data_IF_963962191659
#
_entry.id   IF_963962191659
#
_cell.length_a   1.000
_cell.length_b   1.000
_cell.length_c   1.000
_cell.angle_alpha   90.00
_cell.angle_beta   90.00
_cell.angle_gamma   90.00
#
_symmetry.space_group_name_H-M   'P 1'
#
loop_
_entity.id
_entity.type
_entity.pdbx_description
1 polymer ?
#
# COMPACT_ATOMS: atom_id res chain seq x y z
N UNK A 1 28.19 41.66 19.30
CA UNK A 1 26.70 42.02 19.42
C UNK A 1 26.13 41.95 18.00
N UNK A 2 24.90 40.97 18.02
CA UNK A 2 24.42 40.88 16.82
C UNK A 2 24.34 39.45 16.48
N UNK A 3 24.56 38.04 16.36
CA UNK A 3 23.50 37.11 16.25
C UNK A 3 22.82 36.74 15.26
N UNK A 4 23.22 35.71 15.10
CA UNK A 4 23.09 34.18 14.45
C UNK A 4 21.68 34.52 13.28
N UNK A 5 22.15 33.58 11.86
CA UNK A 5 20.65 33.36 11.13
C UNK A 5 21.06 32.28 10.20
N UNK A 6 21.18 30.57 10.35
CA UNK A 6 21.50 30.06 9.54
C UNK A 6 19.81 29.96 9.19
N UNK A 7 19.75 30.09 7.51
CA UNK A 7 18.62 29.48 6.71
C UNK A 7 19.20 28.26 6.01
N UNK A 8 18.55 27.41 6.48
CA UNK A 8 18.04 26.38 5.84
C UNK A 8 17.41 26.23 4.30
N UNK A 9 17.80 26.12 3.41
CA UNK A 9 17.46 25.44 1.94
C UNK A 9 16.73 24.68 2.18
N UNK A 10 15.30 24.73 2.22
CA UNK A 10 14.33 24.16 2.06
C UNK A 10 13.86 23.67 0.39
N UNK A 11 14.76 22.70 0.26
CA UNK A 11 14.49 22.68 -1.92
C UNK A 11 13.25 21.93 -1.76
N UNK A 12 12.14 22.83 -1.71
CA UNK A 12 10.54 22.50 -2.06
C UNK A 12 10.52 22.65 -3.48
N UNK A 13 10.71 21.69 -4.16
CA UNK A 13 10.28 21.79 -5.96
C UNK A 13 9.14 20.89 -5.86
N UNK A 14 8.08 21.29 -5.81
CA UNK A 14 6.49 21.24 -6.03
C UNK A 14 6.36 20.79 -7.53
N UNK A 15 6.74 19.16 -7.53
CA UNK A 15 6.52 19.11 -9.07
C UNK A 15 5.08 19.04 -9.64
N UNK A 16 4.28 20.51 -9.97
CA UNK A 16 3.19 20.35 -10.77
C UNK A 16 2.71 19.27 -11.91
N UNK A 17 1.80 18.95 -11.17
CA UNK A 17 1.44 17.64 -12.06
C UNK A 17 0.62 18.57 -13.19
N UNK A 18 0.25 18.24 -14.14
CA UNK A 18 -0.35 18.94 -14.99
C UNK A 18 -1.78 18.33 -15.26
N UNK A 19 -2.44 17.29 -14.43
CA UNK A 19 -3.48 16.95 -14.66
C UNK A 19 -4.14 17.21 -13.21
N UNK A 20 -5.93 17.60 -13.36
CA UNK A 20 -6.68 18.01 -12.50
C UNK A 20 -5.89 16.74 -11.47
N UNK A 21 -6.20 17.36 -9.86
CA UNK A 21 -6.85 16.20 -9.27
C UNK A 21 -7.75 15.69 -9.52
N UNK A 22 -7.76 14.29 -9.28
CA UNK A 22 -8.64 13.12 -9.69
C UNK A 22 -9.83 13.17 -8.54
N UNK A 23 -10.83 13.33 -9.21
CA UNK A 23 -12.21 13.64 -7.83
C UNK A 23 -12.77 11.93 -8.13
N UNK A 24 -12.37 11.11 -6.95
CA UNK A 24 -13.25 9.56 -7.30
C UNK A 24 -14.50 10.15 -6.78
N UNK A 25 -15.68 11.26 -6.17
CA UNK A 25 -16.97 11.02 -6.31
C UNK A 25 -17.30 10.94 -7.86
N UNK A 26 -16.60 11.80 -8.56
CA UNK A 26 -17.25 11.01 -10.34
C UNK A 26 -17.22 9.39 -10.38
N UNK A 27 -16.97 9.01 -9.71
CA UNK A 27 -16.71 7.32 -9.96
C UNK A 27 -17.56 6.63 -9.30
N UNK A 28 -18.27 7.64 -8.17
CA UNK A 28 -18.66 6.34 -7.17
C UNK A 28 -20.40 5.67 -7.90
N UNK A 29 -20.44 6.22 -8.85
CA UNK A 29 -21.53 5.38 -9.52
C UNK A 29 -21.26 4.18 -10.40
N UNK A 30 -19.84 3.98 -10.59
CA UNK A 30 -19.01 2.87 -11.55
C UNK A 30 -18.12 1.97 -10.26
N UNK A 31 -17.51 2.16 -9.25
CA UNK A 31 -16.78 1.39 -8.19
C UNK A 31 -17.87 1.18 -7.15
N UNK A 32 -17.63 -0.45 -6.96
CA UNK A 32 -17.80 -0.86 -5.34
C UNK A 32 -17.99 0.28 -4.58
N UNK A 33 -19.22 0.35 -3.36
CA UNK A 33 -19.35 1.21 -1.91
C UNK A 33 -17.56 1.10 -1.13
N UNK A 34 -17.00 -0.91 -1.00
CA UNK A 34 -16.61 -0.70 -0.11
C UNK A 34 -14.91 -1.25 -0.43
N UNK A 35 -14.70 -0.19 -1.47
CA UNK A 35 -13.17 -0.10 -1.91
C UNK A 35 -12.82 0.16 -1.17
N UNK A 36 -11.25 0.30 -1.06
CA UNK A 36 -10.29 0.97 -0.61
C UNK A 36 -9.64 2.63 -1.51
N UNK A 37 -10.25 4.01 -1.53
CA UNK A 37 -10.28 4.78 -2.25
C UNK A 37 -8.65 5.01 -1.87
N UNK A 38 -8.30 6.05 -3.00
CA UNK A 38 -7.02 6.90 -2.83
C UNK A 38 -6.55 7.78 -1.25
N UNK A 39 -5.69 7.97 -0.90
CA UNK A 39 -6.10 8.45 0.28
C UNK A 39 -5.97 8.37 1.55
N UNK A 40 -6.46 6.52 1.48
CA UNK A 40 -6.60 6.03 3.03
C UNK A 40 -5.35 5.40 3.20
N UNK A 41 -5.27 5.69 4.48
CA UNK A 41 -4.09 4.72 4.83
C UNK A 41 -4.24 3.22 5.66
N UNK A 42 -3.82 2.61 5.24
CA UNK A 42 -3.92 1.52 6.72
C UNK A 42 -3.69 1.48 7.57
N UNK A 43 -4.04 0.90 8.45
CA UNK A 43 -3.98 1.43 9.82
C UNK A 43 -2.41 1.16 10.28
N UNK A 44 -1.42 1.48 10.74
CA UNK A 44 -0.09 1.23 11.54
C UNK A 44 -0.61 0.34 13.00
N UNK A 45 0.09 -0.24 12.72
CA UNK A 45 -0.02 -1.54 14.47
C UNK A 45 1.25 -0.73 15.06
N UNK A 46 0.93 -0.28 16.42
CA UNK A 46 1.67 -0.01 17.34
C UNK A 46 2.68 -0.88 18.31
N UNK A 47 3.76 -0.45 18.73
CA UNK A 47 3.96 -1.65 20.12
C UNK A 47 3.39 -0.63 21.37
N UNK A 48 2.46 -1.79 22.35
CA UNK A 48 1.71 -1.43 23.24
C UNK A 48 2.60 -0.27 24.29
N UNK A 49 1.77 0.75 24.57
CA UNK A 49 2.14 1.62 24.89
C UNK A 49 3.00 1.93 26.43
N UNK A 50 2.86 0.35 26.70
CA UNK A 50 3.41 0.14 27.92
C UNK A 50 4.65 -0.38 27.80
N UNK A 51 5.13 -0.63 26.85
CA UNK A 51 6.83 -0.64 25.84
C UNK A 51 7.80 0.03 26.36
N UNK A 52 9.00 -0.59 26.86
CA UNK A 52 10.28 0.36 26.96
C UNK A 52 11.01 -0.18 26.66
N UNK A 53 11.87 0.70 25.98
CA UNK A 53 13.07 -0.03 25.77
C UNK A 53 14.26 -0.97 26.61
N UNK A 54 14.59 -1.97 25.97
CA UNK A 54 15.13 -2.99 26.35
C UNK A 54 14.08 -4.26 26.73
N UNK A 55 12.81 -4.17 26.50
CA UNK A 55 11.45 -4.94 26.58
C UNK A 55 11.96 -6.11 25.15
N UNK A 56 11.74 -7.17 25.66
CA UNK A 56 11.71 -9.02 24.74
C UNK A 56 10.32 -8.97 24.31
N UNK A 57 10.46 -8.91 23.14
CA UNK A 57 8.78 -9.08 22.19
C UNK A 57 8.88 -10.23 21.42
N UNK A 58 7.90 -11.40 21.49
CA UNK A 58 7.65 -12.42 21.07
C UNK A 58 6.90 -11.75 19.58
N UNK A 59 7.45 -12.02 18.42
CA UNK A 59 7.13 -11.63 17.26
C UNK A 59 7.36 -13.09 16.35
N UNK A 60 6.93 -13.19 15.30
CA UNK A 60 7.01 -13.96 13.50
C UNK A 60 7.37 -13.07 12.71
N UNK A 61 8.24 -13.25 12.22
CA UNK A 61 8.77 -12.90 10.88
C UNK A 61 8.12 -13.26 9.82
N UNK A 62 7.39 -12.43 8.67
CA UNK A 62 6.22 -13.23 8.02
C UNK A 62 6.90 -12.96 6.44
N UNK A 63 7.48 -11.58 6.05
CA UNK A 63 8.70 -11.88 4.79
C UNK A 63 9.25 -10.91 5.14
N UNK A 64 10.54 -11.51 4.56
CA UNK A 64 12.27 -10.83 4.73
C UNK A 64 12.53 -10.39 2.81
N UNK A 65 12.42 -9.05 3.00
CA UNK A 65 12.98 -8.90 1.57
C UNK A 65 14.29 -8.96 1.96
N UNK A 66 15.26 -8.07 2.80
CA UNK A 66 16.68 -8.30 3.13
C UNK A 66 16.81 -7.71 4.71
N UNK A 67 17.72 -8.63 5.13
CA UNK A 67 18.30 -8.34 6.38
C UNK A 67 17.75 -7.24 7.26
N UNK A 68 18.23 -6.14 6.49
CA UNK A 68 17.17 -4.41 6.99
C UNK A 68 16.11 -4.24 6.84
N UNK A 69 15.38 -5.05 5.94
CA UNK A 69 13.98 -4.62 6.00
C UNK A 69 12.92 -6.05 5.87
N UNK A 70 12.41 -6.14 6.87
CA UNK A 70 11.05 -7.28 6.72
C UNK A 70 10.36 -7.13 7.92
N UNK A 71 9.24 -7.70 7.62
CA UNK A 71 7.96 -7.28 8.16
C UNK A 71 7.23 -8.68 9.28
N UNK A 72 7.18 -8.50 10.66
CA UNK A 72 6.28 -8.95 11.66
C UNK A 72 5.34 -8.71 11.61
N UNK A 73 5.23 -9.80 12.76
CA UNK A 73 3.66 -9.90 13.46
C UNK A 73 4.19 -10.35 14.83
N UNK A 74 2.93 -9.56 15.56
CA UNK A 74 3.26 -9.96 17.22
C UNK A 74 2.53 -11.33 17.46
N UNK A 75 3.26 -12.45 18.33
CA UNK A 75 2.66 -13.37 18.62
C UNK A 75 3.79 -15.02 18.56
N UNK A 76 2.74 -15.99 18.14
CA UNK A 76 3.56 -16.89 18.09
C UNK A 76 2.90 -17.59 16.55
N UNK A 77 3.52 -18.44 16.14
CA UNK A 77 3.97 -19.39 15.01
C UNK A 77 3.14 -20.15 15.07
N UNK A 78 2.21 -20.92 16.39
CA UNK A 78 2.08 -22.14 16.01
C UNK A 78 0.08 -22.39 14.95
N UNK A 79 -0.01 -21.20 14.64
CA UNK A 79 -1.18 -20.73 13.78
C UNK A 79 -0.87 -20.16 12.34
N UNK A 80 -2.14 -20.11 11.62
CA UNK A 80 -2.27 -19.15 10.39
C UNK A 80 -2.10 -17.82 10.43
N UNK A 81 -1.33 -16.64 10.40
CA UNK A 81 -1.33 -15.19 10.53
C UNK A 81 -2.21 -14.59 10.27
N UNK A 82 -2.47 -13.70 10.86
CA UNK A 82 -3.99 -12.92 10.16
C UNK A 82 -3.29 -12.74 8.85
N UNK A 83 -1.89 -12.45 7.99
CA UNK A 83 -1.82 -12.38 6.94
C UNK A 83 -1.74 -13.40 6.13
N UNK A 84 -1.30 -14.46 6.08
CA UNK A 84 -1.67 -15.69 5.46
C UNK A 84 -3.29 -15.69 5.30
N UNK A 85 -4.23 -15.75 6.22
CA UNK A 85 -5.30 -15.53 6.10
C UNK A 85 -6.16 -14.56 5.19
N UNK A 86 -5.50 -13.64 4.83
CA UNK A 86 -5.80 -12.82 4.10
C UNK A 86 -5.19 -13.18 2.78
N UNK A 87 -4.29 -13.60 2.66
CA UNK A 87 -3.41 -13.89 1.43
C UNK A 87 -4.46 -14.73 0.58
N UNK A 88 -4.82 -15.68 1.30
CA UNK A 88 -5.92 -16.92 0.75
C UNK A 88 -7.21 -16.18 0.19
N UNK A 89 -7.62 -15.53 1.16
CA UNK A 89 -8.78 -14.68 0.75
C UNK A 89 -9.08 -14.37 -0.33
N UNK A 90 -7.70 -13.57 -0.53
CA UNK A 90 -7.43 -12.69 -1.76
C UNK A 90 -7.44 -13.29 -2.79
N UNK A 91 -6.78 -14.76 -2.53
CA UNK A 91 -7.07 -15.57 -3.89
C UNK A 91 -8.10 -16.26 -3.67
N UNK A 92 -8.85 -16.65 -3.45
CA UNK A 92 -10.09 -17.55 -3.33
C UNK A 92 -11.49 -15.89 -3.82
N UNK A 93 -11.43 -14.77 -3.51
CA UNK A 93 -11.99 -13.74 -4.04
C UNK A 93 -11.75 -13.35 -5.35
N UNK A 94 -10.57 -13.21 -5.74
CA UNK A 94 -10.27 -13.02 -7.09
C UNK A 94 -10.24 -13.83 -8.31
N UNK A 95 -9.96 -15.59 -7.69
CA UNK A 95 -10.31 -16.30 -8.96
C UNK A 95 -12.00 -16.85 -9.31
N UNK A 96 -12.68 -16.01 -9.02
CA UNK A 96 -13.91 -15.32 -9.44
C UNK A 96 -13.84 -14.42 -10.43
N UNK A 97 -14.04 -14.82 -11.73
CA UNK A 97 -14.62 -13.84 -12.78
C UNK A 97 -15.22 -12.41 -12.80
N UNK A 98 -16.18 -12.36 -12.14
CA UNK A 98 -17.22 -11.49 -11.96
C UNK A 98 -16.60 -10.66 -10.82
N UNK A 99 -15.92 -10.87 -9.70
CA UNK A 99 -15.40 -10.01 -8.73
C UNK A 99 -14.05 -9.68 -9.68
N UNK A 100 -13.00 -10.22 -10.53
CA UNK A 100 -12.13 -9.84 -11.22
C UNK A 100 -12.64 -8.49 -12.16
N UNK A 101 -13.82 -8.28 -12.91
CA UNK A 101 -14.61 -7.36 -13.49
C UNK A 101 -14.68 -6.38 -12.75
N UNK A 102 -15.72 -6.55 -11.79
CA UNK A 102 -15.95 -5.45 -10.54
C UNK A 102 -15.33 -4.84 -9.72
N UNK A 103 -13.81 -5.67 -9.18
CA UNK A 103 -12.98 -4.55 -8.47
C UNK A 103 -11.93 -4.56 -9.36
N UNK A 104 -11.93 -4.57 -10.38
CA UNK A 104 -10.32 -4.38 -11.33
C UNK A 104 -10.65 -2.47 -11.44
N UNK A 105 -9.34 -2.00 -11.19
CA UNK A 105 -8.61 -0.67 -11.23
C UNK A 105 -9.11 -0.20 -12.67
N UNK A 106 -10.45 0.57 -13.05
CA UNK A 106 -10.41 1.52 -13.73
C UNK A 106 -9.27 2.28 -14.58
N UNK A 107 -9.20 2.30 -16.00
CA UNK A 107 -7.72 2.91 -16.30
C UNK A 107 -7.82 4.50 -15.81
N UNK A 108 -8.91 5.30 -15.37
CA UNK A 108 -9.19 6.70 -15.59
C UNK A 108 -8.65 6.69 -13.64
N UNK A 109 -8.73 5.46 -13.05
CA UNK A 109 -8.62 5.83 -11.28
C UNK A 109 -6.91 5.18 -11.42
N UNK A 110 -6.03 4.98 -12.30
CA UNK A 110 -4.70 3.84 -11.92
C UNK A 110 -3.74 5.63 -12.15
N UNK A 111 -3.41 5.92 -10.43
CA UNK A 111 -2.35 7.36 -10.43
C UNK A 111 -1.45 6.22 -8.79
N UNK A 112 -0.57 6.97 -8.76
CA UNK A 112 0.97 6.88 -7.93
C UNK A 112 0.01 7.11 -6.43
N UNK A 113 0.45 5.78 -5.59
CA UNK A 113 -0.53 5.89 -4.38
C UNK A 113 -1.64 4.98 -4.03
N UNK A 114 -2.30 4.78 -5.04
CA UNK A 114 -3.32 3.50 -5.08
C UNK A 114 -2.91 1.91 -4.63
N UNK A 115 -3.35 1.49 -3.65
CA UNK A 115 -3.73 0.22 -3.03
C UNK A 115 -4.19 -0.57 -3.73
N UNK A 116 -3.62 -1.51 -4.86
CA UNK A 116 -4.46 -2.57 -5.54
C UNK A 116 -4.08 -3.78 -5.43
N UNK A 117 -4.16 -5.07 -6.34
CA UNK A 117 -4.24 -6.35 -6.20
C UNK A 117 -3.48 -6.50 -7.66
N UNK A 118 -2.18 -7.24 -7.32
CA UNK A 118 -1.65 -7.11 -8.77
C UNK A 118 -1.60 -8.78 -8.80
N UNK A 119 -1.04 -9.56 -10.12
CA UNK A 119 -1.11 -10.70 -9.99
C UNK A 119 1.13 -10.81 -10.08
N UNK A 120 1.48 -11.46 -9.76
CA UNK A 120 2.90 -12.52 -9.47
C UNK A 120 2.74 -14.00 -9.59
N UNK A 121 3.56 -14.12 -10.57
CA UNK A 121 3.58 -15.88 -10.52
C UNK A 121 2.64 -16.41 -10.96
N UNK A 122 1.02 -15.61 -10.65
CA UNK A 122 -0.07 -16.37 -10.81
C UNK A 122 -0.69 -16.49 -9.81
N UNK A 123 -0.29 -15.95 -8.56
CA UNK A 123 -0.80 -15.68 -7.03
C UNK A 123 -1.02 -13.99 -7.37
N UNK A 124 -2.60 -14.09 -6.45
CA UNK A 124 -2.97 -12.57 -6.06
C UNK A 124 -1.74 -11.83 -4.97
N UNK A 125 -1.47 -10.86 -5.20
CA UNK A 125 -0.65 -9.99 -4.24
C UNK A 125 -1.34 -8.66 -4.14
N UNK A 126 -1.45 -8.28 -2.62
CA UNK A 126 -1.43 -6.94 -2.61
C UNK A 126 -0.35 -6.45 -2.76
N UNK A 127 -0.51 -4.51 -3.28
CA UNK A 127 0.25 -4.18 -4.30
C UNK A 127 0.00 -2.27 -3.45
N UNK A 128 1.07 -1.42 -4.07
CA UNK A 128 1.16 -0.16 -4.12
C UNK A 128 1.47 0.13 -5.73
N UNK A 129 0.68 1.05 -6.78
CA UNK A 129 0.96 1.96 -7.63
C UNK A 129 2.19 2.96 -6.87
N UNK A 130 3.58 2.91 -7.83
CA UNK A 130 4.77 3.71 -7.08
C UNK A 130 5.08 4.53 -8.14
N UNK A 131 4.87 4.21 -9.26
CA UNK A 131 5.01 5.21 -11.19
C UNK A 131 3.47 4.94 -11.28
N UNK A 132 3.56 5.85 -12.41
CA UNK A 132 2.76 5.97 -13.88
C UNK A 132 3.75 5.85 -15.02
N UNK A 133 4.05 5.13 -15.61
CA UNK A 133 4.80 5.21 -16.79
C UNK A 133 4.46 5.94 -18.09
N UNK A 134 4.68 7.41 -18.38
CA UNK A 134 4.00 8.48 -19.41
C UNK A 134 3.99 7.91 -20.87
N UNK A 135 4.82 6.67 -21.28
CA UNK A 135 4.83 6.37 -22.94
C UNK A 135 4.16 4.94 -23.45
N UNK A 136 3.23 4.59 -22.21
CA UNK A 136 2.72 3.47 -22.02
C UNK A 136 1.67 3.20 -21.58
N UNK A 137 0.33 3.84 -21.98
CA UNK A 137 -0.99 3.53 -22.02
C UNK A 137 -1.07 2.30 -20.03
N UNK A 138 -1.45 2.49 -19.58
CA UNK A 138 -2.37 1.40 -18.34
C UNK A 138 -0.39 0.48 -17.66
N UNK A 139 0.36 0.98 -18.26
CA UNK A 139 1.80 0.44 -17.68
C UNK A 139 2.19 0.96 -16.41
N UNK A 140 2.29 0.21 -15.25
CA UNK A 140 2.36 1.09 -13.63
C UNK A 140 3.41 0.35 -13.11
N UNK A 141 4.41 0.55 -12.72
CA UNK A 141 5.17 0.33 -11.21
C UNK A 141 4.61 -0.08 -9.97
N UNK A 142 4.67 -1.33 -9.55
CA UNK A 142 3.49 -1.50 -8.50
C UNK A 142 5.13 -1.94 -7.16
N UNK A 143 4.28 -1.60 -6.25
CA UNK A 143 5.42 -2.36 -4.80
C UNK A 143 4.44 -3.53 -4.32
N UNK A 144 4.93 -4.45 -3.71
CA UNK A 144 4.40 -5.50 -3.20
C UNK A 144 4.04 -4.57 -1.71
N UNK A 145 2.96 -5.22 -0.80
CA UNK A 145 2.73 -4.95 -0.30
C UNK A 145 1.74 -6.41 0.91
N UNK A 146 2.47 -5.86 2.32
CA UNK A 146 2.07 -6.80 3.22
C UNK A 146 0.95 -6.05 3.85
#
# INVERSE_FOLDING_TARGET
MVREGESSTKCSQSVSNPLPDLDWSDFSGYIPKDIFVLGNEIPKEFLPKESQEGDELDVVVVEVYDPSKFWIYFGTSDQKTPLDILMDDIQDFYNDEDNQKTYGVPPGLIQEGLYCVQIIYGEYHRAKIIKVLPNTKDLVKVCKKL
#
